data_IF_919411461508
#
_entry.id   IF_919411461508
#
_cell.length_a   1.000
_cell.length_b   1.000
_cell.length_c   1.000
_cell.angle_alpha   90.00
_cell.angle_beta   90.00
_cell.angle_gamma   90.00
#
_symmetry.space_group_name_H-M   'P 1'
#
loop_
_entity.id
_entity.type
_entity.pdbx_description
1 polymer ?
#
# COMPACT_ATOMS: atom_id res chain seq x y z
N UNK A 1 -9.91 17.30 -2.75
CA UNK A 1 -9.40 16.29 -2.03
C UNK A 1 -9.35 14.97 -3.19
N UNK A 2 -10.62 14.30 -3.80
CA UNK A 2 -10.81 13.39 -4.69
C UNK A 2 -10.42 13.45 -6.26
N UNK A 3 -9.49 14.49 -6.30
CA UNK A 3 -8.91 14.66 -7.43
C UNK A 3 -7.60 14.86 -7.74
N UNK A 4 -7.25 15.45 -6.78
CA UNK A 4 -5.27 15.17 -7.34
C UNK A 4 -4.91 13.97 -6.22
N UNK A 5 -5.91 12.82 -5.60
CA UNK A 5 -5.36 11.26 -6.08
C UNK A 5 -5.65 10.48 -7.30
N UNK A 6 -7.09 11.40 -7.95
CA UNK A 6 -7.04 10.61 -9.60
C UNK A 6 -6.21 10.97 -10.07
N UNK A 7 -5.37 12.16 -9.92
CA UNK A 7 -4.54 12.36 -10.76
C UNK A 7 -3.11 11.73 -11.20
N UNK A 8 -2.97 11.56 -9.70
CA UNK A 8 -1.60 10.86 -9.05
C UNK A 8 -2.00 9.26 -9.38
N UNK A 9 -3.09 8.70 -9.66
CA UNK A 9 -2.92 7.07 -9.53
C UNK A 9 -3.22 7.36 -11.11
N UNK A 10 -3.49 8.22 -11.85
CA UNK A 10 -3.05 7.65 -13.54
C UNK A 10 -2.03 8.28 -14.09
N UNK A 11 -1.34 9.07 -13.26
CA UNK A 11 0.24 9.08 -13.42
C UNK A 11 0.67 8.03 -12.98
N UNK A 12 0.65 6.88 -11.51
CA UNK A 12 1.72 6.02 -11.66
C UNK A 12 0.78 4.97 -12.88
N UNK A 13 -0.23 4.82 -13.28
CA UNK A 13 -0.37 3.48 -14.20
C UNK A 13 0.35 3.83 -15.78
N UNK A 14 -0.04 5.40 -16.25
CA UNK A 14 0.76 5.63 -17.18
C UNK A 14 2.64 5.15 -17.27
N UNK A 15 2.84 5.64 -16.23
CA UNK A 15 4.13 5.62 -15.91
C UNK A 15 4.74 3.71 -15.90
N UNK A 16 3.93 3.28 -15.28
CA UNK A 16 4.28 1.83 -15.23
C UNK A 16 4.17 1.12 -16.42
N UNK A 17 2.74 2.15 -17.00
CA UNK A 17 2.78 1.22 -18.63
C UNK A 17 4.15 1.48 -19.04
N UNK A 18 4.63 2.69 -19.03
CA UNK A 18 4.89 3.56 -20.46
C UNK A 18 6.63 2.35 -19.97
N UNK A 19 6.89 2.10 -18.41
CA UNK A 19 8.52 1.76 -18.19
C UNK A 19 8.51 0.44 -18.65
N UNK A 20 7.41 -0.72 -18.72
CA UNK A 20 6.85 -1.76 -19.01
C UNK A 20 7.51 -1.59 -20.44
N UNK A 21 6.94 -1.05 -21.53
CA UNK A 21 7.06 -1.07 -22.99
C UNK A 21 8.65 -0.39 -23.10
N UNK A 22 9.29 0.70 -22.29
CA UNK A 22 10.79 0.69 -22.58
C UNK A 22 11.21 -0.55 -22.25
N UNK A 23 11.14 -1.30 -20.98
CA UNK A 23 12.00 -2.26 -20.73
C UNK A 23 12.04 -3.35 -21.68
N UNK A 24 10.48 -3.33 -22.39
CA UNK A 24 10.17 -4.76 -23.74
C UNK A 24 10.86 -4.17 -24.87
N UNK A 25 11.59 -3.61 -24.92
CA UNK A 25 12.20 -2.66 -26.31
C UNK A 25 11.74 -1.03 -26.93
N UNK A 26 10.61 -0.59 -26.51
CA UNK A 26 10.57 0.19 -27.19
C UNK A 26 10.70 1.79 -26.51
N UNK A 27 12.14 1.94 -27.15
CA UNK A 27 13.22 2.91 -26.29
C UNK A 27 13.19 4.21 -26.86
N UNK A 28 11.57 4.63 -28.16
CA UNK A 28 11.75 5.11 -28.43
C UNK A 28 10.51 6.11 -27.75
N UNK A 29 9.53 5.35 -27.17
CA UNK A 29 8.19 6.06 -26.69
C UNK A 29 8.45 7.35 -26.13
N UNK A 30 7.84 8.75 -26.38
CA UNK A 30 7.93 9.15 -26.14
C UNK A 30 9.09 10.69 -26.63
N UNK A 31 9.93 10.10 -27.02
CA UNK A 31 10.88 11.05 -27.45
C UNK A 31 10.71 12.27 -28.34
N UNK A 32 9.66 12.02 -28.85
CA UNK A 32 9.05 13.51 -29.82
C UNK A 32 8.71 14.50 -29.17
N UNK A 33 7.57 13.73 -28.26
CA UNK A 33 7.29 14.69 -27.06
C UNK A 33 7.92 15.30 -26.00
N UNK A 34 8.62 14.39 -25.59
CA UNK A 34 10.11 15.21 -24.52
C UNK A 34 10.94 16.02 -25.02
N UNK A 35 11.34 15.76 -26.62
CA UNK A 35 12.29 17.07 -27.17
C UNK A 35 11.26 18.36 -27.42
N UNK A 36 9.59 18.21 -28.21
CA UNK A 36 8.68 19.44 -28.32
C UNK A 36 8.93 20.07 -26.71
N UNK A 37 8.33 19.51 -25.75
CA UNK A 37 8.56 20.12 -24.34
C UNK A 37 9.62 20.47 -23.84
N UNK A 38 10.40 20.02 -24.19
CA UNK A 38 12.23 20.69 -24.15
C UNK A 38 12.38 22.73 -24.80
N UNK A 39 12.12 22.16 -25.98
CA UNK A 39 12.03 23.32 -27.05
C UNK A 39 11.31 24.47 -26.67
N UNK A 40 10.40 23.82 -26.08
CA UNK A 40 8.99 24.97 -25.57
C UNK A 40 9.71 25.59 -24.49
N UNK A 41 10.12 24.99 -23.31
CA UNK A 41 10.73 25.68 -22.40
C UNK A 41 12.07 26.26 -22.96
N UNK A 42 12.60 26.18 -23.40
CA UNK A 42 13.74 26.27 -23.78
C UNK A 42 13.52 28.05 -24.51
N UNK A 43 11.98 28.40 -25.41
CA UNK A 43 12.07 29.25 -25.64
C UNK A 43 11.96 30.06 -24.63
N UNK A 44 10.87 30.16 -23.66
CA UNK A 44 10.53 30.44 -21.85
C UNK A 44 11.61 30.73 -21.39
N UNK A 45 12.53 30.19 -21.21
CA UNK A 45 13.93 30.49 -20.75
C UNK A 45 14.67 31.85 -21.92
N UNK A 46 14.58 31.78 -22.79
CA UNK A 46 15.00 32.81 -23.47
C UNK A 46 14.55 33.78 -23.34
N UNK A 47 13.08 34.01 -23.95
CA UNK A 47 12.15 35.23 -23.77
C UNK A 47 12.01 36.21 -22.30
N UNK A 48 12.83 34.92 -21.25
CA UNK A 48 12.71 35.74 -19.91
C UNK A 48 13.79 36.17 -19.90
N UNK A 49 14.85 35.80 -20.17
CA UNK A 49 16.75 35.97 -20.46
C UNK A 49 16.18 37.66 -21.33
N UNK A 50 15.57 37.98 -22.38
CA UNK A 50 15.34 39.00 -22.52
C UNK A 50 14.38 39.82 -21.92
N UNK A 51 13.31 39.29 -21.22
CA UNK A 51 12.42 40.03 -20.35
C UNK A 51 13.55 40.76 -18.94
N UNK A 52 14.10 39.56 -18.35
CA UNK A 52 15.50 40.15 -17.54
C UNK A 52 16.15 41.60 -17.89
N UNK A 53 16.86 41.41 -19.11
CA UNK A 53 17.80 42.56 -19.62
C UNK A 53 17.09 43.54 -19.73
N UNK A 54 15.77 43.99 -20.55
CA UNK A 54 14.66 44.70 -20.62
C UNK A 54 14.59 45.66 -19.34
N UNK A 55 14.47 44.77 -18.27
CA UNK A 55 14.05 45.09 -16.70
C UNK A 55 15.40 45.43 -16.17
N UNK A 56 16.73 45.22 -16.10
CA UNK A 56 17.56 45.53 -16.27
C UNK A 56 18.15 47.16 -16.54
N UNK A 57 17.84 46.72 -17.86
CA UNK A 57 18.02 48.08 -18.67
C UNK A 57 17.09 49.57 -18.27
N UNK A 58 15.96 49.17 -18.03
CA UNK A 58 14.78 49.93 -17.29
C UNK A 58 15.59 50.20 -15.68
N UNK A 59 15.92 49.54 -14.98
CA UNK A 59 15.73 49.93 -13.71
C UNK A 59 17.41 50.52 -14.09
N UNK A 60 18.53 50.04 -14.95
CA UNK A 60 19.54 51.36 -14.39
C UNK A 60 19.53 52.55 -14.93
N UNK A 61 18.23 53.17 -16.50
CA UNK A 61 18.28 54.17 -16.66
C UNK A 61 17.37 55.08 -15.61
N UNK A 62 16.27 54.34 -14.54
CA UNK A 62 15.55 54.51 -13.26
C UNK A 62 16.04 54.59 -12.33
N UNK A 63 17.79 54.13 -11.87
CA UNK A 63 17.86 54.00 -10.81
C UNK A 63 18.88 55.45 -10.39
N UNK A 64 19.34 56.08 -11.83
CA UNK A 64 20.01 57.15 -11.70
C UNK A 64 18.88 58.13 -11.14
N UNK A 65 17.43 58.22 -10.93
CA UNK A 65 16.41 58.54 -10.86
C UNK A 65 15.92 58.30 -9.79
N UNK A 66 15.99 57.43 -9.56
CA UNK A 66 15.53 56.96 -7.80
C UNK A 66 16.42 55.89 -6.93
N UNK A 67 16.37 56.54 -5.49
CA UNK A 67 17.35 55.93 -5.20
C UNK A 67 16.15 54.93 -3.82
N UNK A 68 15.54 54.87 -4.10
CA UNK A 68 14.64 54.54 -2.69
C UNK A 68 13.39 53.43 -2.66
N UNK A 69 13.35 52.13 -4.02
CA UNK A 69 12.28 51.74 -4.28
C UNK A 69 13.04 49.80 -4.37
N UNK A 70 11.95 49.18 -3.89
CA UNK A 70 11.99 47.37 -3.68
C UNK A 70 12.59 46.63 -4.52
N UNK A 71 13.36 46.92 -5.36
CA UNK A 71 13.46 46.69 -6.83
C UNK A 71 14.41 45.44 -6.94
N UNK A 72 15.31 44.87 -5.75
CA UNK A 72 15.92 43.61 -5.89
C UNK A 72 14.76 42.55 -5.60
N UNK A 73 13.53 42.87 -4.91
CA UNK A 73 12.86 41.18 -5.01
C UNK A 73 12.19 40.54 -6.34
N UNK A 74 11.98 41.32 -7.39
CA UNK A 74 11.14 41.17 -8.67
C UNK A 74 12.46 40.67 -9.63
N UNK A 75 13.71 41.06 -9.79
CA UNK A 75 14.76 40.28 -10.35
C UNK A 75 14.98 38.94 -9.69
N UNK A 76 15.04 38.42 -8.39
CA UNK A 76 15.69 37.13 -7.75
C UNK A 76 13.94 36.51 -7.74
N UNK A 77 13.01 36.81 -8.00
CA UNK A 77 11.96 35.80 -8.29
C UNK A 77 11.78 35.79 -9.57
N UNK A 78 12.23 36.94 -10.66
CA UNK A 78 12.48 36.28 -12.31
C UNK A 78 13.76 35.15 -12.33
N UNK A 79 14.82 34.95 -11.54
CA UNK A 79 15.70 34.15 -11.64
C UNK A 79 15.26 33.16 -10.99
N UNK A 80 14.53 33.14 -9.67
CA UNK A 80 14.44 31.38 -9.05
C UNK A 80 12.86 31.09 -9.92
N UNK A 81 12.11 31.41 -10.63
CA UNK A 81 11.56 31.05 -11.89
C UNK A 81 12.41 30.36 -12.80
N UNK A 82 13.25 31.04 -13.48
CA UNK A 82 14.02 31.10 -14.85
C UNK A 82 14.63 29.47 -14.18
N UNK A 83 15.30 29.41 -12.74
CA UNK A 83 16.16 27.53 -12.18
C UNK A 83 15.09 26.72 -11.98
N UNK A 84 13.89 26.80 -11.77
CA UNK A 84 12.63 26.24 -11.83
C UNK A 84 12.41 25.50 -13.23
N UNK A 85 12.83 26.74 -14.35
CA UNK A 85 12.24 25.80 -15.62
C UNK A 85 13.83 25.02 -16.22
N UNK A 86 14.79 25.61 -15.96
CA UNK A 86 16.34 24.68 -16.21
C UNK A 86 16.04 23.45 -15.07
N UNK A 87 15.67 23.48 -14.03
CA UNK A 87 15.77 22.29 -13.62
C UNK A 87 14.67 21.37 -13.87
N UNK A 88 13.75 21.59 -14.64
CA UNK A 88 12.86 21.03 -15.27
C UNK A 88 13.46 20.23 -16.34
N UNK A 89 13.83 21.03 -17.33
CA UNK A 89 14.62 20.78 -18.52
C UNK A 89 15.78 19.22 -18.25
N UNK A 90 16.80 19.87 -17.22
CA UNK A 90 17.89 19.14 -16.78
C UNK A 90 16.91 17.71 -16.35
N UNK A 91 15.65 17.77 -15.55
CA UNK A 91 15.20 15.89 -14.78
C UNK A 91 14.28 15.51 -16.30
N UNK A 92 13.93 16.87 -17.25
CA UNK A 92 13.33 15.58 -18.22
C UNK A 92 14.53 15.05 -19.30
N UNK A 93 15.69 15.34 -19.42
CA UNK A 93 16.53 15.07 -20.32
C UNK A 93 17.50 13.94 -19.46
N UNK A 94 17.44 14.25 -17.85
CA UNK A 94 18.07 13.62 -17.16
C UNK A 94 18.44 11.70 -17.35
N UNK A 95 19.36 11.38 -18.11
CA UNK A 95 19.49 9.72 -18.54
C UNK A 95 18.99 8.97 -17.12
N UNK A 96 18.37 7.82 -17.17
CA UNK A 96 18.06 6.76 -16.83
C UNK A 96 19.27 5.49 -17.40
N UNK A 97 19.42 4.24 -16.48
CA UNK A 97 19.36 3.38 -17.42
C UNK A 97 18.78 1.98 -16.61
N UNK A 98 18.32 1.00 -17.28
CA UNK A 98 17.99 0.09 -16.34
C UNK A 98 18.57 -1.21 -17.30
N UNK A 99 19.16 -2.15 -16.23
CA UNK A 99 19.88 -3.44 -16.54
C UNK A 99 18.55 -3.99 -16.27
N UNK A 100 18.06 -4.94 -16.71
CA UNK A 100 16.89 -5.93 -16.88
C UNK A 100 17.42 -7.39 -16.63
N UNK A 101 18.42 -7.80 -16.29
CA UNK A 101 19.17 -9.04 -16.00
C UNK A 101 20.78 -8.46 -15.64
N UNK A 102 20.71 -8.42 -14.11
CA UNK A 102 22.03 -8.50 -13.17
C UNK A 102 22.98 -8.81 -14.30
N UNK A 103 23.06 -10.24 -14.43
CA UNK A 103 23.86 -11.52 -15.22
C UNK A 103 23.34 -11.19 -16.81
N UNK A 104 23.45 -10.30 -17.21
CA UNK A 104 23.39 -10.24 -18.76
C UNK A 104 24.04 -8.79 -18.91
N UNK A 105 24.93 -7.80 -18.92
CA UNK A 105 25.76 -6.85 -19.51
C UNK A 105 25.21 -6.25 -20.60
N UNK A 106 24.55 -7.00 -21.88
CA UNK A 106 24.84 -6.31 -22.82
C UNK A 106 23.40 -6.45 -23.10
N UNK A 107 22.56 -6.07 -22.03
CA UNK A 107 20.74 -5.97 -22.04
C UNK A 107 20.71 -4.36 -21.72
N UNK A 108 21.41 -3.21 -21.54
CA UNK A 108 20.99 -2.57 -20.37
C UNK A 108 20.23 -1.31 -21.23
N UNK A 109 19.30 -0.66 -20.59
CA UNK A 109 18.41 -0.10 -21.75
C UNK A 109 18.55 1.52 -21.20
N UNK A 110 18.99 2.61 -22.40
CA UNK A 110 19.30 4.09 -21.71
C UNK A 110 18.11 4.66 -22.37
N UNK A 111 17.39 5.67 -21.52
CA UNK A 111 15.93 6.67 -22.07
C UNK A 111 16.28 7.36 -21.12
N UNK A 112 15.52 8.38 -21.33
CA UNK A 112 15.44 10.11 -20.32
C UNK A 112 14.45 9.98 -19.60
N UNK A 113 14.38 10.31 -18.66
CA UNK A 113 13.04 10.67 -17.61
C UNK A 113 11.80 10.78 -18.12
N UNK A 114 11.71 11.92 -19.06
CA UNK A 114 10.29 12.37 -19.63
C UNK A 114 10.20 11.43 -20.40
N UNK A 115 10.84 10.43 -21.07
CA UNK A 115 10.05 9.54 -21.53
C UNK A 115 8.82 8.60 -21.00
N UNK A 116 9.49 8.48 -19.79
CA UNK A 116 8.77 7.86 -18.59
C UNK A 116 7.16 8.34 -18.34
N UNK A 117 7.72 9.49 -18.62
CA UNK A 117 5.72 10.23 -18.33
C UNK A 117 4.81 10.32 -19.01
N UNK A 118 3.78 10.43 -18.70
CA UNK A 118 2.42 10.84 -19.26
C UNK A 118 2.20 11.85 -20.38
N UNK A 119 2.34 10.77 -21.93
CA UNK A 119 1.76 12.00 -22.85
C UNK A 119 0.99 12.97 -22.63
N UNK A 120 0.10 13.10 -22.11
CA UNK A 120 -1.06 14.12 -22.34
C UNK A 120 -0.46 15.24 -21.14
N UNK A 121 0.05 14.76 -20.07
CA UNK A 121 0.89 15.67 -19.45
C UNK A 121 2.04 16.31 -19.72
N UNK A 122 2.71 16.33 -20.87
CA UNK A 122 3.99 16.59 -21.54
C UNK A 122 2.83 17.55 -22.85
N UNK A 123 1.91 17.09 -23.20
CA UNK A 123 0.88 17.86 -24.24
C UNK A 123 0.77 19.27 -23.30
N UNK A 124 0.26 19.15 -22.15
CA UNK A 124 -0.82 19.93 -21.56
C UNK A 124 0.67 20.79 -20.82
N UNK A 125 1.44 20.69 -20.50
CA UNK A 125 2.54 21.85 -19.91
C UNK A 125 3.14 22.27 -21.41
N UNK A 126 3.25 21.48 -22.99
CA UNK A 126 3.87 22.24 -23.82
C UNK A 126 3.17 23.33 -24.35
N UNK A 127 1.42 22.73 -24.19
CA UNK A 127 0.43 24.01 -24.62
C UNK A 127 0.64 25.44 -23.82
N UNK A 128 0.53 25.32 -22.53
CA UNK A 128 0.76 25.61 -21.60
C UNK A 128 1.99 26.76 -21.40
N UNK A 129 2.77 26.39 -21.76
CA UNK A 129 4.34 26.53 -21.77
C UNK A 129 4.03 27.75 -23.08
N UNK A 130 3.90 27.20 -24.21
CA UNK A 130 3.55 28.21 -25.74
C UNK A 130 2.59 29.20 -25.14
N UNK A 131 1.55 29.24 -24.52
CA UNK A 131 0.84 30.20 -23.96
C UNK A 131 0.91 31.16 -23.09
N UNK A 132 1.73 30.70 -22.12
CA UNK A 132 2.77 32.17 -21.34
C UNK A 132 3.68 32.63 -22.27
N UNK A 133 4.54 32.27 -23.10
CA UNK A 133 5.56 32.91 -23.39
C UNK A 133 4.49 33.80 -24.74
N UNK A 134 3.71 33.80 -25.66
CA UNK A 134 2.84 34.94 -25.92
C UNK A 134 2.89 36.06 -25.04
N UNK A 135 2.37 35.45 -23.92
CA UNK A 135 1.40 36.63 -22.58
C UNK A 135 2.78 37.27 -22.14
N UNK A 136 3.88 36.47 -21.36
CA UNK A 136 5.69 37.22 -21.22
C UNK A 136 6.09 37.85 -22.14
N UNK A 137 5.83 38.09 -23.45
CA UNK A 137 6.11 38.82 -24.73
C UNK A 137 5.37 39.74 -25.06
N UNK A 138 4.23 40.25 -24.33
CA UNK A 138 3.45 41.01 -25.06
C UNK A 138 3.34 41.72 -23.09
N UNK A 139 3.02 42.97 -23.52
CA UNK A 139 2.37 44.07 -22.83
C UNK A 139 1.19 44.12 -22.30
N UNK A 140 0.60 42.69 -21.30
CA UNK A 140 -0.37 42.66 -21.00
C UNK A 140 -1.03 43.15 -19.58
N UNK A 141 -2.12 43.82 -19.22
CA UNK A 141 -2.69 44.38 -18.04
C UNK A 141 -2.29 43.60 -16.77
N UNK A 142 -1.72 42.67 -16.77
CA UNK A 142 -1.21 41.85 -15.21
C UNK A 142 0.49 42.02 -15.59
N UNK A 143 1.04 42.35 -14.14
CA UNK A 143 2.20 42.23 -13.62
C UNK A 143 2.60 40.82 -14.39
N UNK A 144 4.47 41.35 -14.92
CA UNK A 144 4.86 39.88 -15.19
C UNK A 144 5.60 38.84 -14.14
N UNK A 145 5.68 39.43 -13.40
CA UNK A 145 5.72 38.66 -11.79
C UNK A 145 4.24 37.94 -11.70
N UNK A 146 2.93 38.48 -11.55
CA UNK A 146 2.41 37.21 -11.57
C UNK A 146 2.02 36.29 -12.53
N UNK A 147 2.35 36.52 -13.60
CA UNK A 147 2.27 35.75 -14.73
C UNK A 147 3.55 34.33 -14.46
N UNK A 148 4.37 34.99 -13.79
CA UNK A 148 5.66 33.99 -13.73
C UNK A 148 5.55 33.22 -12.52
N UNK A 149 5.02 33.34 -11.37
CA UNK A 149 4.51 33.19 -9.71
C UNK A 149 3.57 32.12 -10.40
N UNK A 150 2.64 32.03 -11.55
CA UNK A 150 1.58 31.55 -11.80
C UNK A 150 2.06 30.14 -12.82
N UNK A 151 2.93 30.93 -13.17
CA UNK A 151 3.71 29.48 -14.29
C UNK A 151 4.96 28.93 -13.82
N UNK A 152 5.44 29.31 -12.28
CA UNK A 152 6.09 28.33 -11.62
C UNK A 152 5.70 27.65 -10.70
N UNK A 153 3.89 28.10 -10.11
CA UNK A 153 3.14 26.80 -10.12
C UNK A 153 2.90 26.21 -10.44
N UNK A 154 2.69 26.02 -12.05
CA UNK A 154 2.60 25.09 -12.68
C UNK A 154 3.51 24.28 -12.88
N UNK A 155 4.59 24.28 -13.18
CA UNK A 155 5.87 24.22 -13.26
C UNK A 155 6.16 22.83 -11.89
N UNK A 156 6.30 23.31 -10.75
CA UNK A 156 6.22 22.93 -9.60
C UNK A 156 5.23 21.79 -9.43
N UNK A 157 3.79 21.97 -9.73
CA UNK A 157 2.81 21.07 -10.10
C UNK A 157 3.13 19.93 -11.00
N UNK A 158 3.91 19.69 -11.97
CA UNK A 158 4.01 18.84 -13.27
C UNK A 158 5.07 18.16 -12.80
N UNK A 159 5.93 18.72 -12.08
CA UNK A 159 6.94 18.06 -11.03
C UNK A 159 6.65 17.33 -10.08
N UNK A 160 5.85 17.51 -8.93
CA UNK A 160 5.40 17.11 -7.99
C UNK A 160 4.09 15.74 -8.33
N UNK A 161 3.60 15.87 -9.59
CA UNK A 161 2.80 14.42 -10.09
C UNK A 161 3.27 14.11 -10.93
N UNK A 162 4.37 14.50 -11.94
CA UNK A 162 4.86 13.35 -13.04
C UNK A 162 6.16 13.03 -13.28
N UNK A 163 6.82 13.72 -12.54
CA UNK A 163 8.51 13.59 -12.41
C UNK A 163 8.64 13.05 -10.95
N UNK A 164 7.98 13.35 -9.93
CA UNK A 164 8.17 12.40 -9.32
C UNK A 164 7.80 11.04 -8.62
N UNK A 165 6.67 11.12 -9.56
CA UNK A 165 5.59 9.79 -9.92
C UNK A 165 6.65 8.86 -10.33
N UNK A 166 7.65 9.35 -11.47
CA UNK A 166 8.35 8.96 -12.62
C UNK A 166 9.56 8.46 -11.56
N UNK A 167 10.22 8.90 -10.54
CA UNK A 167 11.28 8.89 -9.89
C UNK A 167 10.68 7.46 -8.85
N UNK A 168 9.64 7.53 -8.54
CA UNK A 168 9.09 6.64 -7.42
C UNK A 168 8.98 5.17 -8.51
N UNK A 169 8.24 4.94 -9.50
CA UNK A 169 8.28 3.88 -9.88
C UNK A 169 9.23 3.14 -10.36
N UNK A 170 10.70 3.89 -10.47
CA UNK A 170 11.79 3.75 -10.50
C UNK A 170 12.63 2.96 -9.32
N UNK A 171 12.37 3.69 -8.28
CA UNK A 171 12.88 3.25 -7.30
C UNK A 171 11.62 2.32 -6.56
N UNK A 172 10.71 1.78 -6.90
CA UNK A 172 10.10 0.66 -6.27
C UNK A 172 10.42 -0.55 -7.32
N UNK A 173 10.96 -0.17 -8.52
CA UNK A 173 11.01 -1.22 -9.76
C UNK A 173 12.37 -2.09 -9.09
N UNK A 174 13.43 -0.97 -8.69
CA UNK A 174 14.55 -1.66 -8.42
C UNK A 174 14.92 -2.03 -6.85
N UNK A 175 13.73 -1.97 -5.69
CA UNK A 175 13.24 -2.69 -4.51
C UNK A 175 12.56 -3.54 -4.87
N UNK A 176 11.67 -4.23 -6.00
CA UNK A 176 10.65 -5.16 -6.01
C UNK A 176 11.59 -6.20 -6.81
N UNK A 177 12.22 -5.56 -7.85
CA UNK A 177 12.58 -6.63 -8.62
C UNK A 177 14.03 -6.76 -9.12
N UNK A 178 14.45 -8.27 -7.97
CA UNK A 178 16.00 -8.67 -7.62
C UNK A 178 16.80 -8.61 -9.01
N UNK A 179 15.91 -8.45 -10.18
CA UNK A 179 16.44 -8.57 -11.49
C UNK A 179 16.48 -7.25 -12.16
N UNK A 180 16.22 -6.47 -11.85
CA UNK A 180 16.52 -5.00 -12.50
C UNK A 180 17.34 -4.31 -11.22
N UNK A 181 18.29 -3.80 -12.08
CA UNK A 181 18.88 -2.59 -11.46
C UNK A 181 18.73 -1.25 -11.85
N UNK A 182 18.62 -0.49 -11.46
CA UNK A 182 18.12 1.30 -12.09
C UNK A 182 19.06 2.01 -11.56
N UNK A 183 19.98 2.49 -12.40
CA UNK A 183 20.81 3.75 -12.61
C UNK A 183 20.01 5.10 -12.50
N UNK A 184 19.72 6.11 -11.42
CA UNK A 184 18.74 7.24 -11.85
C UNK A 184 20.28 8.15 -12.32
N UNK A 185 19.85 8.94 -13.27
CA UNK A 185 21.16 10.42 -13.50
C UNK A 185 20.95 11.37 -12.32
N UNK A 186 21.87 11.88 -12.26
CA UNK A 186 22.52 12.83 -11.42
C UNK A 186 21.26 13.77 -10.54
N UNK A 187 20.48 14.30 -11.45
CA UNK A 187 19.47 15.32 -11.19
C UNK A 187 18.32 14.60 -10.46
N UNK A 188 17.67 13.78 -11.27
CA UNK A 188 16.69 12.24 -10.68
C UNK A 188 17.00 12.14 -9.64
N UNK A 189 18.47 11.70 -8.84
CA UNK A 189 18.97 11.25 -7.93
C UNK A 189 19.00 12.50 -6.72
N UNK A 190 19.93 13.46 -6.71
CA UNK A 190 19.26 14.33 -6.08
C UNK A 190 18.01 14.69 -5.69
N UNK A 191 16.60 14.64 -6.73
CA UNK A 191 15.81 14.95 -6.38
C UNK A 191 15.41 13.18 -5.61
N UNK A 192 15.35 12.66 -5.67
CA UNK A 192 15.13 11.34 -5.24
C UNK A 192 15.41 11.61 -3.38
N UNK A 193 17.07 11.94 -3.38
CA UNK A 193 17.52 12.31 -1.82
C UNK A 193 16.61 13.25 -1.21
N UNK A 194 16.27 14.54 -1.84
CA UNK A 194 15.34 15.17 -1.48
C UNK A 194 14.12 15.18 -0.92
N UNK A 195 13.39 14.20 -1.51
CA UNK A 195 12.24 14.09 -1.21
C UNK A 195 12.35 12.50 -0.27
N UNK A 196 13.26 11.70 -0.17
CA UNK A 196 13.33 11.12 1.02
C UNK A 196 13.43 12.27 2.38
N UNK A 197 14.24 13.00 2.01
CA UNK A 197 14.44 13.90 3.51
C UNK A 197 13.30 14.71 3.82
N UNK A 198 12.53 15.31 2.66
CA UNK A 198 11.17 16.05 3.15
C UNK A 198 10.15 14.76 3.79
N UNK A 199 10.31 13.66 3.70
CA UNK A 199 9.45 12.42 3.81
C UNK A 199 9.59 12.45 5.20
N UNK A 200 11.51 11.77 5.19
CA UNK A 200 11.33 11.32 6.64
C UNK A 200 11.30 12.72 7.58
N UNK A 201 10.98 13.95 7.30
CA UNK A 201 10.85 15.14 8.17
C UNK A 201 9.26 15.33 8.43
N UNK A 202 8.59 14.78 7.53
CA UNK A 202 6.88 14.55 7.67
C UNK A 202 6.71 13.26 8.26
N UNK A 203 7.46 12.05 8.33
CA UNK A 203 7.52 10.76 9.08
C UNK A 203 7.70 11.29 10.81
N UNK A 204 8.61 12.22 10.77
CA UNK A 204 9.52 12.81 12.52
C UNK A 204 7.97 13.74 12.60
N UNK A 205 7.65 14.64 12.39
CA UNK A 205 6.44 15.46 13.33
C UNK A 205 5.49 14.51 13.13
N UNK A 206 5.01 13.53 11.98
CA UNK A 206 3.76 12.60 12.28
C UNK A 206 3.78 11.96 13.65
N UNK A 207 5.46 11.44 13.72
CA UNK A 207 5.47 10.52 15.14
C UNK A 207 5.98 11.27 16.37
N UNK A 208 6.17 12.09 16.15
CA UNK A 208 6.03 13.26 17.54
C UNK A 208 4.35 13.48 17.82
N UNK A 209 3.60 13.86 16.82
CA UNK A 209 2.32 13.85 17.05
C UNK A 209 2.04 12.82 18.11
N UNK A 210 1.53 11.72 17.55
CA UNK A 210 1.53 10.33 17.70
C UNK A 210 2.18 10.08 19.14
N UNK A 211 2.98 10.33 19.87
CA UNK A 211 3.80 10.87 20.91
C UNK A 211 3.21 11.67 21.95
N UNK A 212 3.04 12.85 21.69
CA UNK A 212 2.34 13.31 21.91
C UNK A 212 0.76 13.06 22.40
N UNK A 213 0.00 12.43 21.40
CA UNK A 213 -1.26 11.79 21.48
C UNK A 213 -1.25 10.55 22.39
N UNK A 214 -0.30 9.76 22.46
CA UNK A 214 0.13 9.02 23.42
C UNK A 214 0.36 9.10 24.91
N UNK A 215 0.76 10.37 24.76
CA UNK A 215 1.30 10.69 26.43
C UNK A 215 0.12 11.04 26.42
N UNK A 216 -0.56 12.21 26.30
CA UNK A 216 -2.15 12.73 26.62
C UNK A 216 -3.55 11.15 27.04
N UNK A 217 -3.45 10.33 26.17
CA UNK A 217 -3.67 8.75 26.28
C UNK A 217 -3.45 8.29 27.71
N UNK A 218 -1.99 8.19 27.79
CA UNK A 218 -0.91 7.13 29.02
C UNK A 218 -1.54 7.49 30.50
N UNK A 219 -1.94 8.99 30.35
CA UNK A 219 -1.74 9.58 31.99
C UNK A 219 -3.03 9.31 32.61
N UNK A 220 -3.84 7.93 32.26
CA UNK A 220 -4.60 7.35 33.76
C UNK A 220 -5.97 6.79 32.92
N UNK A 221 -6.75 7.25 32.27
CA UNK A 221 -8.01 6.42 31.77
C UNK A 221 -7.47 5.54 30.27
N UNK A 222 -6.89 6.00 29.88
CA UNK A 222 -6.20 5.04 28.91
C UNK A 222 -6.01 3.80 28.78
N UNK A 223 -5.46 3.73 30.03
CA UNK A 223 -4.54 1.73 30.18
C UNK A 223 -5.78 1.15 31.10
N UNK A 224 -6.25 1.71 31.55
CA UNK A 224 -7.70 1.53 32.58
C UNK A 224 -8.88 0.92 31.65
N UNK A 225 -8.83 1.63 30.50
CA UNK A 225 -9.73 1.47 29.73
C UNK A 225 -9.87 0.40 28.27
N UNK A 226 -8.02 0.28 28.17
CA UNK A 226 -7.92 -0.75 26.94
C UNK A 226 -7.75 -1.76 27.65
N UNK A 227 -7.16 -2.46 28.80
CA UNK A 227 -7.43 -3.39 29.68
C UNK A 227 -8.88 -3.95 30.00
N UNK A 228 -9.70 -3.16 30.26
CA UNK A 228 -11.12 -3.49 30.51
C UNK A 228 -11.34 -3.86 28.84
N UNK A 229 -10.80 -2.93 27.92
CA UNK A 229 -11.78 -3.42 26.52
C UNK A 229 -11.05 -4.94 26.14
N UNK A 230 -9.83 -5.37 26.24
CA UNK A 230 -9.35 -6.66 26.23
C UNK A 230 -9.82 -7.51 27.13
N UNK A 231 -10.66 -7.41 28.17
CA UNK A 231 -11.13 -8.27 29.06
C UNK A 231 -12.57 -8.89 28.43
N UNK A 232 -13.22 -7.37 28.02
CA UNK A 232 -14.80 -7.66 27.06
C UNK A 232 -14.56 -8.30 26.24
N UNK A 233 -13.62 -8.37 25.64
CA UNK A 233 -12.62 -8.99 24.05
C UNK A 233 -12.61 -10.30 23.96
N UNK A 234 -11.64 -10.87 25.78
CA UNK A 234 -11.75 -12.28 25.82
C UNK A 234 -12.99 -13.00 26.14
N UNK A 235 -13.73 -12.71 27.10
CA UNK A 235 -15.19 -12.85 27.05
C UNK A 235 -16.30 -12.76 26.05
N UNK A 236 -16.04 -11.96 25.38
CA UNK A 236 -17.45 -12.18 23.86
C UNK A 236 -16.55 -13.24 22.95
N UNK A 237 -15.15 -13.45 22.75
CA UNK A 237 -14.28 -14.32 22.25
C UNK A 237 -14.75 -15.97 22.81
N UNK A 238 -15.01 -16.04 24.24
CA UNK A 238 -15.22 -17.38 25.02
C UNK A 238 -16.46 -17.43 24.47
N UNK A 239 -17.91 -16.33 24.97
CA UNK A 239 -18.96 -17.29 24.09
C UNK A 239 -19.00 -17.53 23.20
N UNK A 240 -18.47 -16.78 21.75
CA UNK A 240 -18.21 -17.02 20.50
C UNK A 240 -18.30 -18.44 20.60
N UNK A 241 -16.72 -18.82 21.39
CA UNK A 241 -16.06 -20.23 20.86
C UNK A 241 -17.41 -20.95 22.04
N UNK A 242 -17.99 -20.79 22.97
CA UNK A 242 -19.05 -21.44 23.31
C UNK A 242 -20.32 -22.07 22.60
N UNK A 243 -20.90 -20.75 21.91
CA UNK A 243 -21.87 -21.33 21.28
C UNK A 243 -21.20 -21.94 19.42
N UNK A 244 -20.11 -21.63 19.09
CA UNK A 244 -19.56 -22.69 17.80
C UNK A 244 -19.59 -24.00 18.26
N UNK A 245 -19.03 -24.02 19.76
CA UNK A 245 -18.77 -25.58 20.32
C UNK A 245 -20.39 -26.41 20.41
N UNK A 246 -20.94 -25.44 20.86
CA UNK A 246 -22.57 -26.31 20.97
C UNK A 246 -23.11 -26.45 19.54
N UNK A 247 -22.95 -25.76 18.54
CA UNK A 247 -23.34 -25.82 16.81
C UNK A 247 -22.15 -27.65 16.66
N UNK A 248 -21.14 -27.58 17.22
CA UNK A 248 -20.65 -29.18 16.68
C UNK A 248 -21.26 -30.10 17.10
N UNK A 249 -21.73 -29.96 18.90
CA UNK A 249 -22.62 -31.06 19.39
C UNK A 249 -24.29 -30.99 18.40
N UNK A 250 -24.56 -30.27 17.77
CA UNK A 250 -25.88 -30.20 17.34
C UNK A 250 -25.72 -30.86 15.98
N UNK A 251 -24.70 -30.51 15.50
CA UNK A 251 -24.48 -31.23 13.67
C UNK A 251 -24.28 -32.43 14.67
N UNK A 252 -23.71 -33.24 15.33
CA UNK A 252 -23.23 -34.36 15.51
C UNK A 252 -24.16 -35.08 16.11
N UNK A 253 -25.41 -34.02 16.76
CA UNK A 253 -26.29 -34.79 17.54
C UNK A 253 -27.32 -35.28 16.46
N UNK A 254 -27.52 -34.25 15.04
CA UNK A 254 -28.19 -34.16 14.20
C UNK A 254 -27.78 -35.71 12.81
N UNK A 255 -26.22 -35.43 12.71
CA UNK A 255 -25.70 -36.67 11.84
C UNK A 255 -26.13 -37.52 12.58
N UNK A 256 -25.91 -38.53 13.95
CA UNK A 256 -25.82 -39.40 14.52
C UNK A 256 -27.36 -39.55 14.88
N UNK A 257 -28.24 -38.83 15.53
CA UNK A 257 -29.48 -39.12 15.78
C UNK A 257 -30.40 -39.24 14.90
N UNK A 258 -30.45 -38.58 13.40
CA UNK A 258 -31.12 -38.73 12.39
C UNK A 258 -31.26 -39.57 11.87
N UNK A 259 -30.28 -40.85 11.32
CA UNK A 259 -30.87 -42.23 10.93
C UNK A 259 -30.84 -43.24 12.08
N UNK A 260 -30.51 -42.98 13.28
CA UNK A 260 -30.95 -43.61 14.70
C UNK A 260 -32.85 -43.69 14.45
N UNK A 261 -33.30 -42.63 14.72
CA UNK A 261 -34.46 -42.30 14.78
C UNK A 261 -35.20 -42.98 13.43
N UNK A 262 -34.68 -42.19 12.14
CA UNK A 262 -35.17 -43.13 10.85
C UNK A 262 -34.54 -44.66 11.00
N UNK A 263 -33.95 -45.24 11.19
CA UNK A 263 -33.85 -46.64 11.89
C UNK A 263 -34.88 -47.46 12.93
N UNK A 264 -35.14 -46.20 13.97
CA UNK A 264 -36.44 -46.71 14.79
C UNK A 264 -37.58 -47.10 14.32
N UNK A 265 -38.31 -46.35 13.20
CA UNK A 265 -39.34 -45.85 12.51
C UNK A 265 -40.06 -46.91 11.41
N UNK A 266 -40.50 -48.11 12.42
CA UNK A 266 -40.98 -49.00 11.45
C UNK A 266 -42.00 -49.05 10.21
N UNK A 267 -41.11 -48.43 9.53
CA UNK A 267 -41.94 -48.24 8.42
C UNK A 267 -41.24 -49.08 7.10
N UNK A 268 -42.13 -49.60 6.77
CA UNK A 268 -42.11 -51.49 5.14
C UNK A 268 -41.40 -50.64 3.84
N UNK A 269 -41.40 -49.21 3.87
CA UNK A 269 -40.19 -48.27 2.61
C UNK A 269 -38.77 -48.50 3.12
N UNK A 270 -38.29 -48.48 4.31
CA UNK A 270 -37.06 -48.81 4.80
C UNK A 270 -36.63 -50.07 4.72
N UNK A 271 -37.11 -50.88 4.98
CA UNK A 271 -36.73 -52.60 4.78
C UNK A 271 -36.23 -52.47 3.52
N UNK A 272 -36.69 -52.17 2.24
CA UNK A 272 -35.83 -52.35 1.27
C UNK A 272 -34.52 -51.89 0.65
N UNK A 273 -34.29 -50.72 1.62
CA UNK A 273 -33.25 -50.15 1.88
C UNK A 273 -32.04 -50.34 2.88
N UNK A 274 -31.99 -51.82 3.14
CA UNK A 274 -31.57 -52.61 4.04
C UNK A 274 -29.73 -52.96 3.53
N UNK A 275 -29.43 -53.15 2.17
CA UNK A 275 -28.87 -53.61 1.03
C UNK A 275 -27.39 -52.63 1.01
N UNK A 276 -26.29 -52.45 0.42
CA UNK A 276 -25.40 -51.66 0.13
C UNK A 276 -25.80 -50.28 -0.48
N UNK A 277 -27.26 -50.16 -0.97
CA UNK A 277 -27.52 -48.99 -1.25
C UNK A 277 -27.86 -48.11 -0.37
N UNK A 278 -28.28 -48.66 0.58
CA UNK A 278 -28.90 -48.34 2.32
C UNK A 278 -27.93 -47.35 2.77
N UNK A 279 -26.46 -48.12 3.00
CA UNK A 279 -24.87 -47.45 3.52
C UNK A 279 -24.41 -46.86 3.03
N UNK A 280 -24.71 -46.29 1.26
CA UNK A 280 -24.19 -45.39 0.42
C UNK A 280 -24.90 -44.20 0.94
N UNK A 281 -26.63 -43.99 0.95
CA UNK A 281 -27.07 -43.02 1.05
C UNK A 281 -27.15 -42.68 2.57
N UNK A 282 -27.02 -43.15 3.67
CA UNK A 282 -26.59 -42.80 4.88
C UNK A 282 -25.04 -41.79 4.67
N UNK A 283 -24.46 -42.61 4.46
CA UNK A 283 -22.95 -41.79 4.13
C UNK A 283 -23.15 -40.67 3.42
N UNK A 284 -23.90 -41.07 2.50
CA UNK A 284 -23.91 -39.38 1.58
C UNK A 284 -24.62 -38.26 2.03
N UNK A 285 -25.27 -38.50 3.30
CA UNK A 285 -26.12 -37.53 4.21
C UNK A 285 -25.42 -37.49 5.29
N UNK A 286 -24.50 -38.07 5.94
CA UNK A 286 -23.72 -38.04 7.32
C UNK A 286 -22.47 -37.19 6.85
N UNK A 287 -22.39 -37.50 5.69
CA UNK A 287 -20.77 -37.14 5.57
C UNK A 287 -20.45 -35.60 5.08
N UNK A 288 -21.44 -34.46 4.66
CA UNK A 288 -21.50 -33.13 4.85
C UNK A 288 -21.45 -32.71 6.11
N UNK A 289 -22.39 -33.52 6.75
CA UNK A 289 -22.65 -33.23 7.90
C UNK A 289 -21.78 -32.79 8.78
N UNK A 290 -20.55 -34.06 8.68
CA UNK A 290 -19.50 -34.37 9.64
C UNK A 290 -18.59 -33.55 8.98
N UNK A 291 -18.19 -32.87 7.64
CA UNK A 291 -17.26 -31.58 7.20
C UNK A 291 -17.97 -30.02 7.75
N UNK A 292 -19.55 -30.08 8.20
CA UNK A 292 -19.71 -28.89 8.61
C UNK A 292 -19.24 -28.98 10.01
N UNK A 293 -19.65 -29.94 11.05
CA UNK A 293 -19.09 -29.90 12.20
C UNK A 293 -17.52 -29.62 12.45
N UNK A 294 -16.73 -30.50 11.42
CA UNK A 294 -15.27 -30.10 11.44
C UNK A 294 -14.78 -28.82 10.93
N UNK A 295 -15.71 -28.24 10.43
CA UNK A 295 -15.29 -26.69 10.45
C UNK A 295 -15.92 -25.68 11.41
N UNK A 296 -17.05 -25.88 11.99
CA UNK A 296 -17.01 -25.38 13.31
C UNK A 296 -16.19 -25.67 14.22
N UNK A 297 -15.64 -26.73 14.78
CA UNK A 297 -14.82 -27.21 15.81
C UNK A 297 -13.56 -26.38 15.16
N UNK A 298 -13.19 -25.99 13.94
CA UNK A 298 -12.21 -25.18 13.61
C UNK A 298 -12.08 -24.12 13.92
N UNK A 299 -13.63 -23.34 13.82
CA UNK A 299 -13.68 -21.56 14.11
C UNK A 299 -13.87 -22.15 15.88
N UNK A 300 -14.12 -22.84 16.36
CA UNK A 300 -14.48 -22.40 17.89
C UNK A 300 -12.88 -22.80 19.01
N UNK A 301 -12.01 -23.45 17.88
CA UNK A 301 -10.83 -23.50 18.42
C UNK A 301 -9.92 -22.16 18.41
N UNK A 302 -10.18 -21.14 17.39
CA UNK A 302 -9.97 -20.14 16.21
C UNK A 302 -10.66 -19.22 17.54
N UNK A 303 -11.57 -19.05 18.01
CA UNK A 303 -12.08 -18.13 19.13
C UNK A 303 -11.18 -18.61 20.54
N UNK A 304 -11.29 -19.84 21.09
CA UNK A 304 -10.75 -20.07 22.16
C UNK A 304 -9.41 -19.55 22.32
N UNK A 305 -8.27 -19.59 21.07
CA UNK A 305 -7.09 -19.24 20.95
C UNK A 305 -6.81 -18.17 21.40
N UNK A 306 -7.68 -17.20 20.68
CA UNK A 306 -8.30 -15.30 20.78
C UNK A 306 -8.23 -14.86 22.11
N UNK A 307 -9.65 -16.03 22.80
CA UNK A 307 -9.58 -15.26 24.31
C UNK A 307 -8.85 -15.79 25.19
N UNK A 308 -8.20 -16.90 25.32
CA UNK A 308 -6.90 -16.88 25.93
C UNK A 308 -5.76 -15.67 25.95
N UNK A 309 -5.37 -15.53 24.09
CA UNK A 309 -4.60 -14.65 23.86
C UNK A 309 -4.94 -13.34 24.64
N UNK A 310 -6.12 -12.74 24.54
CA UNK A 310 -6.49 -11.33 25.00
C UNK A 310 -6.59 -12.00 26.78
N UNK A 311 -6.80 -12.74 27.48
CA UNK A 311 -6.47 -12.70 28.91
C UNK A 311 -5.06 -12.44 28.98
N UNK A 312 -4.55 -13.48 28.19
CA UNK A 312 -2.81 -13.38 28.52
C UNK A 312 -2.62 -11.90 28.57
N UNK A 313 -2.47 -11.46 27.82
CA UNK A 313 -2.67 -9.72 26.99
C UNK A 313 -3.03 -8.58 28.34
N UNK A 314 -4.24 -8.97 29.20
CA UNK A 314 -5.08 -8.68 29.72
C UNK A 314 -4.27 -8.58 31.14
N UNK A 315 -3.45 -10.05 31.67
CA UNK A 315 -2.93 -10.15 33.16
C UNK A 315 -1.39 -9.84 33.11
N UNK A 316 -1.04 -9.56 31.47
CA UNK A 316 0.11 -8.74 31.34
C UNK A 316 -0.13 -7.71 31.85
N UNK A 317 -0.27 -6.83 31.40
CA UNK A 317 -1.24 -5.32 31.21
C UNK A 317 -1.33 -5.18 32.68
N UNK A 318 -1.45 -5.99 33.37
CA UNK A 318 -1.81 -5.80 35.08
C UNK A 318 -0.69 -5.79 35.86
N UNK A 319 0.16 -6.95 35.71
CA UNK A 319 1.43 -7.26 35.89
C UNK A 319 1.85 -6.11 35.90
N UNK A 320 2.21 -5.17 34.79
CA UNK A 320 3.12 -4.31 34.63
C UNK A 320 2.56 -2.76 35.30
N UNK A 321 1.32 -2.79 35.33
CA UNK A 321 0.53 -1.95 36.25
C UNK A 321 0.97 -2.15 37.29
N UNK A 322 0.89 -3.14 38.12
CA UNK A 322 1.31 -3.34 39.32
C UNK A 322 2.90 -3.58 39.93
N UNK A 323 3.91 -3.48 38.94
CA UNK A 323 5.37 -3.46 39.07
C UNK A 323 6.12 -2.22 38.96
N UNK A 324 5.19 -1.38 37.71
CA UNK A 324 5.39 -0.19 37.91
C UNK A 324 5.32 1.27 38.80
N UNK A 325 4.16 0.74 39.59
CA UNK A 325 3.40 1.26 40.20
C UNK A 325 4.82 2.30 41.63
N UNK A 326 5.33 1.32 42.07
CA UNK A 326 6.60 1.87 42.65
C UNK A 326 7.72 2.47 42.21
N UNK A 327 7.54 2.46 40.67
CA UNK A 327 8.51 2.90 40.20
C UNK A 327 8.50 4.81 40.34
N UNK A 328 9.66 5.43 39.85
CA UNK A 328 9.27 7.07 39.68
C UNK A 328 8.87 7.59 38.15
N UNK A 329 8.20 8.42 37.67
CA UNK A 329 7.42 8.55 36.56
C UNK A 329 8.40 8.36 35.35
N UNK A 330 9.61 8.95 35.82
CA UNK A 330 10.30 8.77 34.16
C UNK A 330 10.51 7.04 34.07
N UNK A 331 11.05 6.43 34.81
CA UNK A 331 11.24 4.66 34.73
C UNK A 331 9.83 4.10 34.50
N UNK A 332 8.73 4.67 34.83
CA UNK A 332 7.61 4.21 34.56
C UNK A 332 7.30 4.88 33.10
N UNK A 333 7.35 5.78 32.83
CA UNK A 333 7.24 6.21 31.25
C UNK A 333 8.05 5.30 30.49
N UNK A 334 9.64 5.08 30.94
CA UNK A 334 10.25 4.21 29.80
C UNK A 334 10.16 2.28 29.59
N UNK A 335 9.53 1.89 30.42
CA UNK A 335 9.18 0.62 30.83
C UNK A 335 7.86 0.30 30.04
N UNK A 336 6.78 1.13 30.22
CA UNK A 336 5.39 1.49 29.57
C UNK A 336 6.07 1.29 27.81
N UNK A 337 6.76 2.39 27.42
CA UNK A 337 6.92 2.52 26.17
C UNK A 337 7.66 1.16 25.60
N UNK A 338 8.42 0.83 26.47
CA UNK A 338 9.38 -0.34 25.77
C UNK A 338 8.55 -1.84 25.69
N UNK A 339 7.19 -2.27 26.69
CA UNK A 339 6.68 -2.98 27.02
C UNK A 339 5.67 -2.89 25.87
N UNK A 340 5.33 -1.79 25.42
CA UNK A 340 4.02 -1.15 24.67
C UNK A 340 4.54 -1.26 23.05
N UNK A 341 5.78 -1.26 22.87
CA UNK A 341 6.49 -1.53 21.88
C UNK A 341 6.51 -2.82 21.69
N UNK A 342 7.04 -3.69 22.93
CA UNK A 342 6.99 -5.06 22.38
C UNK A 342 6.05 -5.76 22.39
N UNK A 343 4.63 -5.27 22.58
CA UNK A 343 3.09 -6.07 22.75
C UNK A 343 2.96 -5.79 21.52
N UNK A 344 3.00 -4.48 20.66
CA UNK A 344 2.16 -3.98 19.03
C UNK A 344 3.59 -3.99 18.66
N UNK A 345 4.99 -4.43 18.59
CA UNK A 345 5.36 -4.19 17.18
C UNK A 345 5.49 -5.69 16.34
N UNK A 346 5.44 -6.79 17.29
CA UNK A 346 5.30 -8.38 16.50
C UNK A 346 4.31 -9.00 17.32
N UNK A 347 3.32 -8.77 16.86
CA UNK A 347 2.26 -10.34 17.44
C UNK A 347 3.04 -11.33 16.00
N UNK A 348 4.09 -11.66 16.15
CA UNK A 348 4.30 -12.75 15.80
C UNK A 348 3.43 -13.92 16.63
N UNK A 349 1.82 -13.76 16.22
CA UNK A 349 1.27 -14.87 16.40
C UNK A 349 2.44 -16.24 16.22
N UNK A 350 3.28 -16.77 16.72
CA UNK A 350 3.93 -18.23 17.10
C UNK A 350 2.78 -19.27 17.11
N UNK A 351 1.80 -19.42 16.11
CA UNK A 351 1.09 -19.84 15.08
C UNK A 351 2.83 -20.88 15.33
N UNK A 352 3.08 -21.68 16.40
CA UNK A 352 3.92 -22.53 15.64
C UNK A 352 2.75 -23.32 15.00
N UNK A 353 3.04 -23.27 13.48
CA UNK A 353 2.40 -23.97 12.56
C UNK A 353 2.21 -25.80 12.43
N UNK A 354 3.42 -26.17 13.86
CA UNK A 354 3.89 -27.25 14.32
C UNK A 354 3.00 -28.43 15.49
N UNK A 355 1.82 -27.22 15.97
CA UNK A 355 1.06 -28.36 16.95
C UNK A 355 -0.54 -28.68 16.79
N UNK A 356 -1.16 -27.76 15.32
CA UNK A 356 -2.19 -27.82 15.10
C UNK A 356 -2.68 -27.68 13.90
N UNK A 357 -1.84 -28.49 12.81
CA UNK A 357 -1.93 -29.06 11.42
C UNK A 357 -2.06 -30.41 11.80
N UNK A 358 -3.23 -30.66 13.02
CA UNK A 358 -4.22 -31.90 12.75
C UNK A 358 -4.74 -31.82 11.63
N UNK A 359 -3.98 -32.52 10.43
CA UNK A 359 -4.29 -33.13 8.57
C UNK A 359 -6.33 -33.67 9.56
N UNK A 360 -7.32 -32.74 9.37
CA UNK A 360 -8.08 -32.98 10.17
C UNK A 360 -9.18 -33.77 8.82
N UNK A 361 -8.99 -34.44 8.13
CA UNK A 361 -9.06 -35.91 7.84
C UNK A 361 -8.00 -36.84 8.37
N UNK A 362 -7.90 -37.42 9.93
CA UNK A 362 -7.48 -39.03 10.04
C UNK A 362 -7.17 -39.10 8.41
N UNK A 363 -5.53 -39.79 8.22
CA UNK A 363 -5.12 -40.84 7.39
C UNK A 363 -6.42 -41.87 7.52
N UNK A 364 -6.71 -42.31 7.94
CA UNK A 364 -7.91 -43.26 8.54
C UNK A 364 -9.29 -42.82 7.85
N UNK A 365 -9.60 -41.55 8.33
CA UNK A 365 -10.72 -40.81 7.79
C UNK A 365 -10.64 -40.49 6.37
N UNK A 366 -9.73 -40.34 5.94
CA UNK A 366 -9.31 -40.19 3.96
C UNK A 366 -9.01 -41.80 3.42
N UNK A 367 -8.85 -42.51 4.63
CA UNK A 367 -8.57 -43.95 3.76
C UNK A 367 -9.95 -44.74 3.74
N UNK A 368 -10.64 -44.52 4.89
CA UNK A 368 -12.41 -45.02 5.06
C UNK A 368 -13.28 -44.15 4.06
N UNK A 369 -13.09 -43.16 3.68
CA UNK A 369 -13.81 -42.22 2.44
C UNK A 369 -13.48 -42.88 1.44
N UNK A 370 -12.12 -43.30 0.88
CA UNK A 370 -11.29 -44.13 -0.33
C UNK A 370 -12.01 -45.32 -0.08
N UNK A 371 -12.04 -45.96 0.88
CA UNK A 371 -12.66 -47.63 0.50
C UNK A 371 -13.86 -47.28 0.48
N UNK A 372 -14.65 -46.26 0.84
CA UNK A 372 -16.23 -46.23 0.84
C UNK A 372 -16.59 -45.87 -0.69
N UNK A 373 -15.85 -45.00 -1.19
CA UNK A 373 -15.87 -44.50 -2.42
C UNK A 373 -15.26 -45.89 -3.71
N UNK A 374 -14.40 -46.23 -3.39
CA UNK A 374 -13.68 -47.88 -3.93
C UNK A 374 -14.90 -49.08 -4.13
N UNK A 375 -15.64 -49.10 -2.60
CA UNK A 375 -16.54 -50.02 -2.64
C UNK A 375 -18.05 -49.88 -3.51
N UNK A 376 -18.39 -48.31 -3.23
CA UNK A 376 -19.57 -47.76 -4.38
C UNK A 376 -19.33 -47.78 -5.66
N UNK A 377 -18.01 -47.69 -6.26
CA UNK A 377 -17.68 -48.42 -7.89
C UNK A 377 -17.75 -49.50 -8.01
N UNK A 378 -17.23 -50.41 -7.09
CA UNK A 378 -17.43 -51.80 -7.17
C UNK A 378 -19.08 -52.34 -7.57
N UNK A 379 -19.82 -51.99 -6.52
CA UNK A 379 -21.00 -52.15 -6.74
C UNK A 379 -22.20 -52.18 -7.81
N UNK A 380 -21.47 -50.34 -8.47
CA UNK A 380 -22.33 -49.62 -9.50
C UNK A 380 -21.38 -50.89 -10.94
N UNK A 381 -19.99 -51.25 -10.72
CA UNK A 381 -19.80 -52.64 -11.66
C UNK A 381 -20.39 -53.48 -11.92
N UNK A 382 -20.79 -54.28 -10.84
CA UNK A 382 -21.62 -55.65 -10.61
C UNK A 382 -23.34 -55.01 -11.00
N UNK A 383 -23.60 -53.62 -10.55
CA UNK A 383 -24.95 -53.59 -10.57
C UNK A 383 -25.31 -53.49 -12.88
N UNK A 384 -23.96 -53.16 -13.21
CA UNK A 384 -24.32 -52.94 -14.54
C UNK A 384 -24.12 -54.36 -15.33
N UNK A 385 -23.61 -55.71 -14.96
CA UNK A 385 -24.04 -57.24 -15.82
C UNK A 385 -25.00 -57.92 -15.38
#
# INVERSE_FOLDING_TARGET
MPEIDKMLDRSRLAVRENLAKIIDGDATLNDEKVVQLTMALGDVVTVMGEAYERLQKNLSEFSERAATTDDGTEAQQIDTVRDEIVNLMELLNDSVVVAPDVYQKDGTIQFHLGQIVRTSALDNLTGITKARVDRISQPGDKSLIDELNEFAGVVAGFKNAEIDTAIQALEDLDATDNRARVSLGVNAKARAVDRRAARVGEIETLAEKQLRNINVAAQGVGAQRLAKDFEDGSKREARRAAWWTFAVFACVTIGVGLPVAILSMDTRLLAQLTGDTGLLIKALIGLPLFGVAGYCARIASQHRKTASHLGLLTTQMDSVNAYVADLPDEYRHQLIMILGRRAFSNPELQLHTDEGSSNLMSEDVISVLGKAVDAARESVRRGSQ
#
